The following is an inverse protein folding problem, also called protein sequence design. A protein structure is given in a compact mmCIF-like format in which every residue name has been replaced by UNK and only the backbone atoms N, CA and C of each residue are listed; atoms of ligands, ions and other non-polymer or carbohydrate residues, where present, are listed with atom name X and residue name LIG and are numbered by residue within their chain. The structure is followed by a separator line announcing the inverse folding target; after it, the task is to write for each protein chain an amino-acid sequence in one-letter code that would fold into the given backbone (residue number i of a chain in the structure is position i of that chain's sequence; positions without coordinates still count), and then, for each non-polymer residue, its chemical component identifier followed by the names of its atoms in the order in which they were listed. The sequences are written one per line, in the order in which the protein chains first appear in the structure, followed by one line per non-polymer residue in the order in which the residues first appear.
data_IF_947741639414
#
_entry.id   IF_947741639414
#
_cell.length_a   1.000
_cell.length_b   1.000
_cell.length_c   1.000
_cell.angle_alpha   90.00
_cell.angle_beta   90.00
_cell.angle_gamma   90.00
#
_symmetry.space_group_name_H-M   'P 1'
#
loop_
_entity.id
_entity.type
_entity.pdbx_description
1 polymer ?
#
# COMPACT_ATOMS: atom_id res chain seq x y z
N UNK A 1 15.14 -7.79 -13.28
CA UNK A 1 14.10 -6.77 -12.20
C UNK A 1 14.35 -5.93 -12.44
N UNK A 2 13.27 -5.41 -13.17
CA UNK A 2 12.81 -4.01 -13.97
C UNK A 2 11.35 -3.98 -12.99
N UNK A 3 11.51 -2.92 -12.29
CA UNK A 3 11.02 -2.26 -11.06
C UNK A 3 10.09 -0.93 -11.84
N UNK A 4 8.78 -0.63 -11.26
CA UNK A 4 7.86 0.15 -11.94
C UNK A 4 7.39 0.94 -10.87
N UNK A 5 7.62 2.51 -10.42
CA UNK A 5 6.89 2.84 -9.52
C UNK A 5 5.75 4.21 -9.86
N UNK A 6 5.14 4.67 -8.89
CA UNK A 6 3.75 5.49 -9.15
C UNK A 6 3.52 5.91 -7.73
N UNK A 7 3.88 7.06 -7.70
CA UNK A 7 3.84 8.07 -6.68
C UNK A 7 4.35 9.32 -6.27
N UNK A 8 4.43 9.93 -4.94
CA UNK A 8 4.92 11.05 -4.75
C UNK A 8 6.12 10.96 -5.18
N UNK A 9 6.90 12.26 -5.72
CA UNK A 9 8.54 12.61 -5.63
C UNK A 9 9.39 12.28 -4.56
N UNK A 10 8.63 12.51 -3.04
CA UNK A 10 8.96 12.64 -1.99
C UNK A 10 9.79 10.96 -1.85
N UNK A 11 8.80 10.07 -1.92
CA UNK A 11 9.51 8.72 -1.98
C UNK A 11 10.69 8.04 -2.95
N UNK A 12 10.04 8.54 -3.74
CA UNK A 12 10.69 8.02 -5.95
C UNK A 12 12.43 8.81 -5.38
N UNK A 13 12.42 10.36 -4.75
CA UNK A 13 13.37 10.78 -4.65
C UNK A 13 14.39 9.91 -3.75
N UNK A 14 14.07 9.52 -2.71
CA UNK A 14 14.87 8.13 -2.50
C UNK A 14 16.12 7.00 -2.50
N UNK A 15 15.29 6.64 -3.88
CA UNK A 15 15.46 5.81 -4.48
C UNK A 15 15.96 5.93 -6.25
N UNK A 16 17.27 6.40 -6.03
CA UNK A 16 18.33 6.76 -7.24
C UNK A 16 18.28 5.34 -8.58
N UNK A 17 17.91 4.28 -8.00
CA UNK A 17 17.99 3.38 -9.28
C UNK A 17 16.96 2.42 -9.46
N UNK A 18 15.29 2.91 -9.14
CA UNK A 18 14.02 2.57 -9.64
C UNK A 18 13.49 3.37 -10.83
N UNK A 19 13.11 2.65 -11.60
CA UNK A 19 12.64 3.04 -13.06
C UNK A 19 11.61 3.58 -12.54
N UNK A 20 11.37 5.02 -12.59
CA UNK A 20 10.66 6.15 -12.03
C UNK A 20 9.85 6.19 -13.62
N UNK A 21 8.24 5.72 -13.26
CA UNK A 21 7.64 5.63 -14.57
C UNK A 21 7.00 6.91 -14.48
N UNK A 22 6.46 7.30 -12.89
CA UNK A 22 5.25 8.41 -13.02
C UNK A 22 5.88 8.57 -11.32
N UNK A 23 5.84 9.95 -11.78
CA UNK A 23 5.73 10.59 -10.30
C UNK A 23 4.90 11.81 -10.00
N UNK A 24 4.26 12.61 -9.64
CA UNK A 24 3.36 13.40 -8.92
C UNK A 24 4.51 14.19 -8.46
N UNK A 25 4.33 15.63 -9.18
CA UNK A 25 4.69 16.57 -8.03
C UNK A 25 4.09 17.17 -6.69
N UNK A 26 5.33 16.96 -5.76
CA UNK A 26 4.71 17.23 -4.21
C UNK A 26 3.65 18.51 -4.01
N UNK A 27 3.47 19.45 -4.95
CA UNK A 27 3.23 20.79 -5.03
C UNK A 27 1.01 20.31 -5.55
N UNK A 28 1.20 19.60 -6.40
CA UNK A 28 -0.06 18.90 -7.54
C UNK A 28 -0.76 18.36 -6.46
N UNK A 29 -0.36 17.80 -5.21
CA UNK A 29 -0.67 16.59 -3.92
C UNK A 29 -1.81 17.49 -3.30
N UNK A 30 -2.24 18.87 -3.30
CA UNK A 30 -2.87 19.58 -2.33
C UNK A 30 -4.04 19.34 -2.48
N UNK A 31 -5.33 18.77 -3.67
CA UNK A 31 -6.86 18.44 -3.30
C UNK A 31 -6.49 17.14 -3.37
N UNK A 32 -7.10 16.62 -2.74
CA UNK A 32 -7.33 15.13 -2.20
C UNK A 32 -7.88 14.00 -3.49
N UNK A 33 -8.56 14.74 -4.14
CA UNK A 33 -9.16 13.81 -5.04
C UNK A 33 -8.41 13.09 -6.43
N UNK A 34 -7.26 14.55 -6.49
CA UNK A 34 -6.42 14.40 -7.49
C UNK A 34 -5.41 13.39 -7.78
N UNK A 35 -5.13 13.31 -6.59
CA UNK A 35 -3.79 12.35 -6.67
C UNK A 35 -3.96 11.25 -6.45
N UNK A 36 -5.29 10.09 -6.07
CA UNK A 36 -5.24 8.95 -6.09
C UNK A 36 -5.80 8.64 -6.52
N UNK A 37 -7.19 9.32 -7.48
CA UNK A 37 -6.98 9.39 -9.22
C UNK A 37 -6.23 9.88 -10.13
N UNK A 38 -5.28 9.97 -10.02
CA UNK A 38 -4.12 10.23 -10.62
C UNK A 38 -3.05 9.04 -10.70
N UNK A 39 -2.58 9.06 -9.24
CA UNK A 39 -1.76 7.79 -9.61
C UNK A 39 -2.54 6.42 -9.72
N UNK A 40 -3.67 6.02 -9.29
CA UNK A 40 -4.49 5.29 -10.09
C UNK A 40 -4.75 4.95 -11.10
N UNK A 41 -5.20 5.78 -12.14
CA UNK A 41 -5.35 5.89 -13.10
C UNK A 41 -3.73 5.24 -14.21
N UNK A 42 -2.61 6.12 -13.28
CA UNK A 42 -1.54 5.87 -14.56
C UNK A 42 -1.09 4.38 -13.90
N UNK A 43 -1.34 4.04 -12.74
CA UNK A 43 -1.12 2.63 -12.05
C UNK A 43 -1.41 1.13 -13.25
N UNK A 44 -3.08 1.68 -13.32
CA UNK A 44 -3.33 0.59 -14.64
C UNK A 44 -2.68 0.64 -15.74
N UNK A 45 -1.53 0.95 -16.43
CA UNK A 45 -0.76 1.06 -17.23
C UNK A 45 0.23 -0.40 -16.84
N UNK A 46 -0.11 -0.75 -15.60
CA UNK A 46 1.25 -2.26 -15.34
C UNK A 46 0.29 -3.22 -15.75
N UNK A 47 -1.08 -3.47 -16.34
CA UNK A 47 -1.69 -4.42 -16.78
C UNK A 47 -1.69 -4.39 -18.64
N UNK A 48 -1.72 -3.61 -19.05
CA UNK A 48 -1.39 -3.36 -20.88
C UNK A 48 -0.30 -4.00 -20.63
N UNK A 49 -0.95 -5.36 -21.98
CA UNK A 49 0.42 -6.10 -22.34
C UNK A 49 1.66 -5.63 -22.87
N UNK A 50 2.05 -4.57 -23.56
CA UNK A 50 3.05 -4.22 -23.55
C UNK A 50 3.89 -3.00 -21.96
N UNK A 51 3.56 -3.58 -21.20
CA UNK A 51 4.08 -3.01 -20.08
C UNK A 51 4.48 -4.02 -19.12
N UNK A 52 5.86 -3.72 -19.46
CA UNK A 52 6.86 -5.30 -18.73
C UNK A 52 7.40 -5.14 -17.22
N UNK A 53 7.44 -5.51 -15.88
CA UNK A 53 7.86 -5.11 -14.55
C UNK A 53 7.49 -6.54 -13.75
N UNK A 54 8.67 -6.35 -13.17
CA UNK A 54 8.44 -7.54 -12.14
C UNK A 54 8.21 -7.14 -10.54
N UNK A 55 8.55 -6.17 -10.71
CA UNK A 55 7.95 -5.28 -9.19
C UNK A 55 7.09 -4.45 -9.44
N UNK A 56 6.07 -3.55 -8.82
CA UNK A 56 5.69 -2.77 -9.32
C UNK A 56 5.00 -1.87 -7.40
N UNK A 57 5.54 -0.59 -7.46
CA UNK A 57 5.32 -0.35 -6.01
C UNK A 57 4.48 1.12 -6.51
N UNK A 58 3.30 1.12 -5.92
CA UNK A 58 2.31 1.96 -5.97
C UNK A 58 2.32 2.82 -4.61
N UNK A 59 2.60 4.13 -4.88
CA UNK A 59 2.61 4.91 -3.32
C UNK A 59 1.31 5.78 -3.46
N UNK A 60 0.23 5.76 -2.55
CA UNK A 60 -0.62 6.44 -2.41
C UNK A 60 -1.61 6.82 -1.12
N UNK A 61 -1.72 8.24 -1.32
CA UNK A 61 -2.31 9.40 -0.01
C UNK A 61 -3.76 8.65 0.01
N UNK A 62 -4.33 8.21 1.28
CA UNK A 62 -5.40 8.04 1.38
C UNK A 62 -6.13 8.70 2.29
N UNK A 63 -5.72 9.03 3.58
CA UNK A 63 -6.19 9.63 4.66
C UNK A 63 -5.41 10.24 5.19
N UNK A 64 -4.31 10.64 4.85
CA UNK A 64 -3.49 12.07 5.15
C UNK A 64 -4.14 13.10 4.94
N UNK A 65 -4.26 13.50 3.68
CA UNK A 65 -4.87 14.90 3.43
C UNK A 65 -6.19 15.51 3.99
N UNK A 66 -6.99 15.00 4.65
CA UNK A 66 -8.05 14.96 5.33
C UNK A 66 -7.69 14.83 7.26
N UNK A 67 -6.26 14.54 6.83
CA UNK A 67 -4.96 14.43 8.60
C UNK A 67 -5.28 15.64 8.90
N UNK A 68 -5.40 17.03 8.15
CA UNK A 68 -4.62 18.59 8.48
C UNK A 68 -6.62 19.16 9.02
N UNK A 69 -7.87 18.46 8.62
CA UNK A 69 -8.92 19.26 8.48
C UNK A 69 -10.03 18.22 9.23
N UNK A 70 -9.92 17.24 9.16
CA UNK A 70 -11.19 16.13 9.57
C UNK A 70 -10.68 14.99 10.86
N UNK A 71 -11.59 14.44 11.67
CA UNK A 71 -11.55 13.68 12.83
C UNK A 71 -11.15 12.05 12.42
N UNK A 72 -10.98 11.14 13.55
CA UNK A 72 -10.59 9.91 12.96
C UNK A 72 -11.87 8.91 12.79
N UNK A 73 -12.78 9.70 13.00
CA UNK A 73 -14.68 9.13 12.87
C UNK A 73 -15.50 9.88 12.31
N UNK A 74 -14.76 10.84 11.07
CA UNK A 74 -15.17 11.57 10.68
C UNK A 74 -15.65 11.17 9.15
N UNK A 75 -17.22 11.37 8.96
CA UNK A 75 -18.69 10.56 8.09
C UNK A 75 -17.45 10.65 6.56
N UNK A 76 -16.60 11.34 6.45
CA UNK A 76 -15.80 11.30 5.07
C UNK A 76 -14.71 10.19 4.98
N UNK A 77 -14.18 9.74 6.12
CA UNK A 77 -13.37 8.57 6.27
C UNK A 77 -13.74 7.38 5.23
N UNK A 78 -15.20 6.78 6.01
CA UNK A 78 -15.55 5.66 5.32
C UNK A 78 -15.65 5.75 4.13
N UNK A 79 -16.26 6.75 3.23
CA UNK A 79 -16.21 6.68 1.66
C UNK A 79 -14.64 7.06 1.36
N UNK A 80 -14.06 7.42 1.87
CA UNK A 80 -12.47 7.20 1.17
C UNK A 80 -12.04 6.12 1.37
N UNK A 81 -12.30 5.08 2.52
CA UNK A 81 -12.25 3.77 2.76
C UNK A 81 -12.60 3.00 1.50
N UNK A 82 -13.88 2.82 1.34
CA UNK A 82 -14.47 2.38 0.52
C UNK A 82 -14.54 2.67 -0.89
N UNK A 83 -13.58 3.64 -1.23
CA UNK A 83 -13.59 4.34 -2.52
C UNK A 83 -12.05 3.05 -2.34
N UNK A 84 -11.11 3.02 -1.12
CA UNK A 84 -10.04 2.74 -1.58
C UNK A 84 -10.24 0.99 -2.05
N UNK A 85 -11.25 0.55 -1.01
CA UNK A 85 -11.09 -0.82 -1.25
C UNK A 85 -11.70 -1.24 -2.84
N UNK A 86 -12.64 -0.40 -3.50
CA UNK A 86 -13.33 -0.16 -4.88
C UNK A 86 -11.90 -0.14 -6.13
N UNK A 87 -10.94 0.41 -5.59
CA UNK A 87 -9.99 0.44 -6.31
C UNK A 87 -8.76 -0.82 -6.31
N UNK A 88 -8.80 -1.08 -4.89
CA UNK A 88 -8.02 -2.76 -4.63
C UNK A 88 -8.63 -3.67 -5.20
N UNK A 89 -10.26 -3.75 -5.47
CA UNK A 89 -10.88 -4.74 -6.28
C UNK A 89 -10.66 -4.83 -7.97
N UNK A 90 -10.53 -3.37 -8.44
CA UNK A 90 -9.89 -2.88 -9.63
C UNK A 90 -8.61 -4.12 -10.03
N UNK A 91 -7.89 -3.81 -8.74
CA UNK A 91 -6.28 -4.28 -9.43
C UNK A 91 -6.51 -5.88 -8.97
N UNK A 92 -7.17 -6.63 -8.07
CA UNK A 92 -7.31 -7.70 -7.89
C UNK A 92 -7.91 -8.67 -9.22
N UNK A 93 -9.23 -7.72 -10.12
CA UNK A 93 -9.55 -8.53 -11.23
C UNK A 93 -8.45 -8.00 -12.35
N UNK A 94 -8.35 -7.69 -12.26
CA UNK A 94 -6.54 -7.19 -13.42
C UNK A 94 -5.33 -7.58 -13.18
N UNK A 95 -5.16 -8.17 -12.42
CA UNK A 95 -3.78 -8.95 -11.84
C UNK A 95 -3.79 -10.42 -12.31
N UNK A 96 -2.76 -10.77 -12.74
CA UNK A 96 -2.54 -12.12 -13.49
C UNK A 96 -2.14 -13.21 -12.18
N UNK A 97 -2.26 -14.72 -12.39
CA UNK A 97 -2.91 -15.48 -10.99
C UNK A 97 -1.26 -15.84 -10.52
N UNK A 98 -0.20 -14.96 -11.31
CA UNK A 98 0.85 -15.55 -10.92
C UNK A 98 2.11 -14.15 -9.96
N UNK A 99 0.80 -13.05 -10.04
CA UNK A 99 0.92 -12.12 -9.11
C UNK A 99 0.38 -11.98 -7.95
N UNK A 100 1.59 -11.44 -6.72
CA UNK A 100 1.03 -11.02 -5.50
C UNK A 100 0.69 -9.56 -4.55
N UNK A 101 0.01 -9.41 -4.60
CA UNK A 101 -0.48 -7.93 -4.46
C UNK A 101 -0.29 -8.28 -2.69
N UNK A 102 0.58 -6.72 -1.76
CA UNK A 102 0.99 -6.51 -0.71
C UNK A 102 0.74 -5.09 -0.57
N UNK A 103 -0.26 -5.10 -0.13
CA UNK A 103 -0.85 -3.85 0.92
C UNK A 103 -0.14 -3.71 2.36
N UNK A 104 0.58 -2.45 2.64
CA UNK A 104 0.81 -1.84 3.59
C UNK A 104 0.46 -0.59 4.18
N UNK A 105 0.13 -0.16 5.41
CA UNK A 105 0.24 1.23 5.68
C UNK A 105 1.48 1.50 6.34
N UNK A 106 1.96 2.83 6.12
CA UNK A 106 3.84 3.25 6.62
C UNK A 106 3.23 3.86 8.04
N UNK A 107 1.42 4.26 8.58
CA UNK A 107 1.52 4.76 9.84
C UNK A 107 -0.21 4.40 9.67
N UNK A 108 -0.18 4.59 11.48
CA UNK A 108 -1.65 3.91 12.06
C UNK A 108 -2.09 6.01 12.04
N UNK A 109 -3.51 6.44 12.69
CA UNK A 109 -3.98 7.15 13.02
C UNK A 109 -4.36 7.14 14.76
N UNK A 110 -4.21 7.97 15.16
CA UNK A 110 -4.55 8.70 16.80
C UNK A 110 -6.00 9.60 16.68
N UNK A 111 -6.49 9.13 18.04
CA UNK A 111 -8.14 9.78 18.32
C UNK A 111 -7.90 11.24 17.64
N UNK A 112 -6.55 12.05 17.94
CA UNK A 112 -6.19 13.94 18.00
C UNK A 112 -5.42 14.26 16.58
N UNK A 113 -5.63 12.83 15.46
CA UNK A 113 -4.92 13.40 14.25
C UNK A 113 -3.11 13.36 13.76
N UNK A 114 -3.06 12.75 15.12
CA UNK A 114 -1.44 12.77 14.74
C UNK A 114 -1.54 11.82 14.42
N UNK A 115 -0.30 11.09 13.69
CA UNK A 115 0.62 10.71 13.07
C UNK A 115 2.06 10.40 13.42
N UNK A 116 2.55 11.01 14.01
CA UNK A 116 3.79 10.96 14.54
C UNK A 116 4.63 10.04 15.61
N UNK A 117 3.53 9.07 15.49
CA UNK A 117 4.45 7.60 15.83
C UNK A 117 4.21 7.68 18.30
N UNK A 118 3.50 8.57 18.71
CA UNK A 118 3.62 8.98 20.32
C UNK A 118 2.24 8.07 20.49
N UNK A 119 1.37 7.75 19.97
CA UNK A 119 0.76 6.59 20.67
C UNK A 119 0.73 5.10 19.78
N UNK A 120 0.03 4.06 20.49
CA UNK A 120 -0.54 3.11 19.66
C UNK A 120 -0.96 3.07 18.63
N UNK A 121 -1.86 3.69 18.61
CA UNK A 121 -3.15 3.60 17.46
C UNK A 121 -2.26 4.74 16.29
N UNK A 122 -1.24 5.09 16.16
CA UNK A 122 -0.33 5.91 15.05
C UNK A 122 0.57 4.86 14.49
N UNK A 123 1.21 3.49 15.64
CA UNK A 123 2.32 2.96 15.69
C UNK A 123 1.78 1.66 14.69
N UNK A 124 0.37 1.36 14.71
CA UNK A 124 0.04 0.14 14.93
C UNK A 124 -0.60 0.26 12.96
N UNK A 125 0.14 -0.49 12.05
CA UNK A 125 -0.49 -0.54 10.86
C UNK A 125 -1.18 -2.15 10.11
N UNK A 126 -1.80 -1.51 9.00
CA UNK A 126 -2.32 -2.95 8.46
C UNK A 126 -1.16 -3.74 7.28
N UNK A 127 -0.78 -4.55 6.91
CA UNK A 127 -0.09 -5.52 6.60
C UNK A 127 -0.89 -6.38 6.16
N UNK A 128 -0.85 -6.83 4.45
CA UNK A 128 -1.68 -7.65 4.05
C UNK A 128 -1.27 -8.47 2.46
N UNK A 129 -1.34 -9.68 2.28
CA UNK A 129 -1.18 -10.15 0.81
C UNK A 129 -2.39 -10.97 0.70
N UNK A 130 -2.26 -10.45 -1.25
CA UNK A 130 -3.46 -11.66 -1.79
C UNK A 130 -2.40 -11.67 -3.54
N UNK A 131 -2.77 -13.41 -2.90
CA UNK A 131 -2.86 -13.57 -5.13
C UNK A 131 -3.97 -14.93 -5.19
N UNK A 132 -4.54 -14.66 -6.31
CA UNK A 132 -5.30 -15.60 -6.79
C UNK A 132 -5.60 -16.81 -6.25
N UNK A 133 -4.55 -17.52 -7.09
CA UNK A 133 -3.95 -18.84 -6.86
C UNK A 133 -3.20 -18.65 -5.40
N UNK A 134 -3.24 -19.40 -4.07
CA UNK A 134 -2.31 -19.65 -3.02
C UNK A 134 -1.55 -20.36 -3.04
N UNK A 135 -0.32 -20.11 -3.61
CA UNK A 135 0.94 -21.02 -4.10
C UNK A 135 1.55 -20.45 -3.27
N UNK A 136 1.14 -20.05 -1.95
CA UNK A 136 2.62 -19.70 -1.26
C UNK A 136 2.59 -20.99 -0.28
N UNK A 137 3.46 -21.68 -0.07
CA UNK A 137 4.24 -22.64 0.99
C UNK A 137 4.25 -22.06 2.32
N UNK A 138 2.56 -22.05 2.40
CA UNK A 138 2.76 -21.77 4.23
C UNK A 138 2.93 -23.81 4.83
N UNK A 139 3.92 -23.72 5.37
CA UNK A 139 4.15 -24.34 6.33
C UNK A 139 3.51 -24.83 7.36
N UNK A 140 2.98 -25.94 7.63
CA UNK A 140 1.69 -26.04 7.99
C UNK A 140 1.45 -25.71 9.28
N UNK A 141 3.02 -25.73 9.79
CA UNK A 141 3.50 -25.88 11.26
C UNK A 141 3.45 -24.06 11.55
N UNK A 142 3.31 -23.06 10.44
CA UNK A 142 3.52 -21.74 10.52
C UNK A 142 1.92 -21.23 10.85
N UNK A 143 1.25 -21.99 9.76
CA UNK A 143 -0.24 -21.35 9.67
C UNK A 143 -0.76 -21.97 11.36
N UNK A 144 -0.32 -23.28 11.80
CA UNK A 144 -1.06 -23.36 12.88
C UNK A 144 -0.63 -21.96 14.10
N UNK A 145 1.02 -22.15 14.17
CA UNK A 145 1.42 -21.44 14.84
C UNK A 145 0.89 -19.55 14.96
N UNK A 146 0.67 -19.16 13.67
CA UNK A 146 0.10 -17.38 13.30
C UNK A 146 -1.13 -17.60 13.70
N UNK A 147 -2.02 -19.18 13.41
CA UNK A 147 -3.50 -18.96 14.39
C UNK A 147 -3.56 -19.14 15.85
N UNK A 148 -2.50 -19.40 16.44
CA UNK A 148 -2.71 -19.40 18.04
C UNK A 148 -1.94 -18.25 18.30
N UNK A 149 -1.15 -17.66 17.71
CA UNK A 149 -0.98 -16.42 18.41
C UNK A 149 -2.11 -15.17 17.78
N UNK A 150 -2.51 -15.07 18.92
CA UNK A 150 -4.07 -14.54 19.16
C UNK A 150 -3.53 -12.68 18.44
N UNK A 151 -2.03 -12.46 18.52
CA UNK A 151 -2.20 -10.94 17.89
C UNK A 151 0.03 -10.93 18.17
N UNK A 152 0.34 -11.15 17.07
CA UNK A 152 1.99 -10.92 16.79
C UNK A 152 2.10 -9.39 16.12
N UNK A 153 2.59 -9.03 17.14
CA UNK A 153 3.35 -7.22 17.01
C UNK A 153 5.03 -7.70 16.26
N UNK A 154 4.39 -7.25 14.62
CA UNK A 154 5.52 -7.52 14.27
C UNK A 154 6.45 -5.91 13.59
N UNK A 155 7.50 -5.34 13.99
CA UNK A 155 8.31 -4.35 13.45
C UNK A 155 7.94 -4.26 11.82
N UNK A 156 7.71 -3.26 11.49
CA UNK A 156 7.21 -2.81 9.60
C UNK A 156 9.00 -3.36 9.10
N UNK A 157 9.94 -2.93 9.84
CA UNK A 157 11.72 -3.43 9.02
C UNK A 157 11.33 -4.62 8.81
N UNK A 158 10.65 -5.10 9.48
CA UNK A 158 10.74 -7.23 9.33
C UNK A 158 10.39 -7.45 7.41
N UNK A 159 9.22 -6.23 7.29
CA UNK A 159 9.08 -6.57 5.58
C UNK A 159 10.09 -6.71 4.99
N UNK A 160 10.97 -6.03 5.10
CA UNK A 160 12.80 -6.49 4.14
C UNK A 160 12.50 -7.49 3.83
N UNK A 161 12.75 -8.55 4.81
CA UNK A 161 13.22 -9.99 4.87
C UNK A 161 11.90 -10.95 4.32
N UNK A 162 10.96 -10.74 4.76
CA UNK A 162 9.30 -11.38 3.90
C UNK A 162 9.12 -10.95 2.57
N UNK A 163 10.05 -9.81 1.94
CA UNK A 163 9.99 -9.39 0.54
C UNK A 163 10.99 -10.09 0.01
N UNK A 164 12.11 -10.40 0.80
CA UNK A 164 13.20 -11.23 0.32
C UNK A 164 13.21 -12.82 0.01
N UNK A 165 12.13 -13.16 0.97
CA UNK A 165 11.38 -14.47 0.85
C UNK A 165 10.62 -15.08 -0.58
N UNK A 166 9.97 -13.28 -0.99
CA UNK A 166 9.27 -13.65 -1.79
C UNK A 166 9.50 -13.47 -3.70
N UNK A 167 10.71 -12.91 -3.28
CA UNK A 167 11.38 -12.59 -4.89
C UNK A 167 12.78 -13.76 -5.06
#
# INVERSE_FOLDING_TARGET
MKIKYFGSDTISSMFSRIDKTYTANGKEIILDTNQKTFIFNNSMMLFEPETEWDIAVIDWIVLDNYGHIGCSNCPGNEAILKETEELMDLFIDKMGDNTTIVFLTDHGRGEYRNHGGSTKDEMYTIFGMYQKDLEFRIDQELEIQARKDKLRIMPQISISATFSALL
#
